data_IF_449863817207
#
_entry.id   IF_449863817207
#
_cell.length_a   1.000
_cell.length_b   1.000
_cell.length_c   1.000
_cell.angle_alpha   90.00
_cell.angle_beta   90.00
_cell.angle_gamma   90.00
#
_symmetry.space_group_name_H-M   'P 1'
#
loop_
_entity.id
_entity.type
_entity.pdbx_description
1 polymer ?
#
# COMPACT_ATOMS: atom_id res chain seq x y z
N UNK A 1 59.51 -42.31 -23.88
CA UNK A 1 57.65 -42.32 -23.19
C UNK A 1 57.40 -40.71 -22.41
N UNK A 2 56.57 -39.82 -23.41
CA UNK A 2 56.00 -38.92 -23.05
C UNK A 2 54.30 -38.72 -22.69
N UNK A 3 54.56 -38.30 -21.18
CA UNK A 3 53.28 -38.15 -20.61
C UNK A 3 52.77 -36.74 -20.35
N UNK A 4 51.96 -36.59 -21.48
CA UNK A 4 50.99 -35.38 -21.46
C UNK A 4 49.75 -35.28 -20.53
N UNK A 5 49.94 -34.29 -19.62
CA UNK A 5 49.15 -34.04 -18.69
C UNK A 5 47.58 -33.26 -19.30
N UNK A 6 46.89 -33.79 -19.16
CA UNK A 6 45.07 -33.38 -19.60
C UNK A 6 44.81 -32.37 -18.46
N UNK A 7 44.60 -31.08 -19.27
CA UNK A 7 43.46 -29.90 -18.26
C UNK A 7 42.63 -29.96 -18.43
N UNK A 8 41.84 -30.75 -17.34
CA UNK A 8 39.88 -30.40 -17.47
C UNK A 8 39.59 -29.41 -17.34
N UNK A 9 39.35 -28.81 -17.94
CA UNK A 9 38.82 -27.34 -18.05
C UNK A 9 37.23 -27.21 -17.89
N UNK A 10 36.67 -27.47 -16.55
CA UNK A 10 35.29 -27.34 -16.02
C UNK A 10 34.94 -25.86 -16.34
N UNK A 11 33.72 -25.88 -17.32
CA UNK A 11 32.90 -24.57 -17.63
C UNK A 11 31.76 -24.70 -16.39
N UNK A 12 31.97 -24.02 -15.36
CA UNK A 12 30.97 -23.95 -14.31
C UNK A 12 29.69 -22.51 -15.21
N UNK A 13 29.02 -23.70 -15.86
CA UNK A 13 27.41 -22.60 -15.98
C UNK A 13 26.87 -21.98 -14.96
N UNK A 14 27.28 -20.67 -14.48
CA UNK A 14 26.69 -20.36 -13.16
C UNK A 14 25.27 -20.23 -13.74
N UNK A 15 24.15 -20.23 -13.37
CA UNK A 15 22.80 -20.44 -13.99
C UNK A 15 22.82 -18.63 -12.82
N UNK A 16 22.54 -17.50 -13.57
CA UNK A 16 22.94 -16.47 -12.77
C UNK A 16 20.91 -16.07 -11.83
N UNK A 17 21.10 -16.24 -10.75
CA UNK A 17 19.64 -16.28 -10.15
C UNK A 17 19.04 -14.45 -10.49
N UNK A 18 18.54 -14.17 -11.97
CA UNK A 18 17.91 -12.83 -11.86
C UNK A 18 16.96 -12.42 -10.49
N UNK A 19 17.63 -11.72 -9.24
CA UNK A 19 16.76 -11.36 -8.12
C UNK A 19 15.99 -10.38 -8.54
N UNK A 20 14.51 -10.49 -8.51
CA UNK A 20 13.58 -9.62 -8.55
C UNK A 20 13.04 -9.29 -7.46
N UNK A 21 12.82 -8.07 -6.75
CA UNK A 21 11.93 -7.74 -5.90
C UNK A 21 10.64 -7.55 -6.27
N UNK A 22 9.38 -8.13 -5.65
CA UNK A 22 8.40 -7.27 -6.04
C UNK A 22 7.58 -6.71 -4.82
N UNK A 23 7.37 -5.29 -5.10
CA UNK A 23 7.23 -4.35 -3.64
C UNK A 23 5.63 -4.36 -4.63
N UNK A 24 4.38 -4.82 -3.25
CA UNK A 24 3.03 -4.30 -3.20
C UNK A 24 2.75 -3.71 -2.52
N UNK A 25 1.78 -2.57 -2.93
CA UNK A 25 1.41 -1.15 -1.96
C UNK A 25 -0.04 -1.06 -2.55
N UNK A 26 -0.90 -1.44 -1.78
CA UNK A 26 -2.36 -1.23 -1.68
C UNK A 26 -2.69 -0.23 -0.47
N UNK A 27 -3.24 0.60 -1.81
CA UNK A 27 -4.09 2.21 -1.40
C UNK A 27 -5.53 1.79 -1.12
N UNK A 28 -5.90 2.38 0.01
CA UNK A 28 -7.40 2.14 0.12
C UNK A 28 -7.44 3.63 1.31
N UNK A 29 -8.84 3.97 0.81
CA UNK A 29 -9.24 5.15 1.87
C UNK A 29 -9.63 4.96 3.42
N UNK A 30 -9.57 6.05 3.97
CA UNK A 30 -10.28 5.36 5.07
C UNK A 30 -11.98 5.27 5.27
N UNK A 31 -12.11 4.50 5.93
CA UNK A 31 -13.83 3.97 6.01
C UNK A 31 -14.88 5.24 6.13
N UNK A 32 -15.84 4.81 5.89
CA UNK A 32 -17.07 5.80 5.95
C UNK A 32 -17.13 6.98 7.29
N UNK A 33 -17.65 8.34 6.75
CA UNK A 33 -17.34 9.51 7.74
C UNK A 33 -18.92 10.07 7.78
N UNK A 34 -18.93 10.45 9.13
CA UNK A 34 -20.32 11.55 9.32
C UNK A 34 -19.70 12.47 8.43
N UNK A 35 -20.40 13.29 7.63
CA UNK A 35 -20.66 14.87 7.38
C UNK A 35 -20.57 16.10 7.98
N UNK A 36 -19.84 16.21 9.13
CA UNK A 36 -19.21 16.88 10.24
C UNK A 36 -17.73 16.76 9.85
N UNK A 37 -17.26 17.72 11.34
CA UNK A 37 -15.66 17.96 11.31
C UNK A 37 -15.12 17.28 12.69
N UNK A 38 -16.05 16.03 13.06
CA UNK A 38 -15.68 15.31 14.20
C UNK A 38 -14.16 14.39 14.22
N UNK A 39 -13.99 14.74 12.89
CA UNK A 39 -12.57 13.40 12.42
C UNK A 39 -12.78 12.41 12.69
N UNK A 40 -14.16 11.62 13.17
CA UNK A 40 -14.20 10.23 13.36
C UNK A 40 -14.91 9.30 12.44
N UNK A 41 -14.48 8.09 11.71
CA UNK A 41 -15.77 7.48 11.40
C UNK A 41 -16.72 7.55 11.93
N UNK A 42 -17.82 6.90 10.99
CA UNK A 42 -19.09 6.34 11.31
C UNK A 42 -19.17 5.23 11.81
N UNK A 43 -20.14 4.25 12.44
CA UNK A 43 -20.49 3.04 12.74
C UNK A 43 -19.85 2.01 11.42
N UNK A 44 -20.90 2.37 10.65
CA UNK A 44 -20.53 1.90 9.38
C UNK A 44 -19.08 1.25 9.04
N UNK A 45 -18.27 2.61 9.05
CA UNK A 45 -17.05 2.76 8.66
C UNK A 45 -15.57 2.11 10.22
N UNK A 46 -16.47 1.98 11.00
CA UNK A 46 -16.06 1.23 12.28
C UNK A 46 -15.63 -0.09 11.95
N UNK A 47 -17.02 -0.60 11.52
CA UNK A 47 -17.52 -2.37 10.96
C UNK A 47 -16.90 -2.21 9.50
N UNK A 48 -16.36 -1.68 8.95
CA UNK A 48 -15.01 -1.80 7.74
C UNK A 48 -13.74 -1.61 8.28
N UNK A 49 -13.47 -1.28 8.82
CA UNK A 49 -11.93 -1.05 9.82
C UNK A 49 -11.65 -2.53 10.05
N UNK A 50 -12.78 -2.85 10.81
CA UNK A 50 -12.70 -4.57 11.59
C UNK A 50 -12.74 -5.51 10.21
N UNK A 51 -13.57 -5.48 9.61
CA UNK A 51 -13.68 -5.91 8.59
C UNK A 51 -12.65 -6.66 7.10
N UNK A 52 -11.13 -5.35 7.40
CA UNK A 52 -10.43 -5.26 6.20
C UNK A 52 -9.06 -5.98 7.31
N UNK A 53 -9.31 -6.51 8.58
CA UNK A 53 -8.30 -7.26 9.08
C UNK A 53 -7.80 -8.27 7.83
N UNK A 54 -8.91 -9.26 8.22
CA UNK A 54 -9.41 -10.08 7.57
C UNK A 54 -9.35 -9.93 6.00
N UNK A 55 -9.84 -9.48 5.15
CA UNK A 55 -9.91 -9.26 3.82
C UNK A 55 -8.61 -9.10 3.28
N UNK A 56 -7.64 -7.82 3.68
CA UNK A 56 -6.37 -7.89 3.44
C UNK A 56 -5.68 -8.71 3.50
N UNK A 57 -5.14 -9.51 4.90
CA UNK A 57 -4.33 -10.52 5.06
C UNK A 57 -4.84 -11.79 4.07
N UNK A 58 -5.84 -11.91 3.78
CA UNK A 58 -6.37 -12.91 3.06
C UNK A 58 -5.88 -13.10 1.56
N UNK A 59 -6.06 -11.32 1.27
CA UNK A 59 -5.54 -11.28 -0.39
C UNK A 59 -4.12 -10.90 -0.67
N UNK A 60 -3.49 -10.03 0.24
CA UNK A 60 -1.98 -9.94 -0.13
C UNK A 60 -0.83 -10.48 1.34
N UNK A 61 -1.46 -11.16 1.91
CA UNK A 61 -0.81 -11.83 3.44
C UNK A 61 -0.27 -10.85 4.30
N UNK A 62 0.52 -11.13 4.96
CA UNK A 62 0.93 -10.37 5.80
C UNK A 62 1.80 -9.63 5.29
N UNK A 63 1.04 -7.84 5.62
CA UNK A 63 1.92 -6.94 5.34
C UNK A 63 3.41 -6.93 6.25
N UNK A 64 4.32 -6.08 5.75
CA UNK A 64 5.65 -5.62 6.52
C UNK A 64 5.50 -4.17 6.98
N UNK A 65 4.78 -3.26 6.22
CA UNK A 65 4.88 -1.91 6.83
C UNK A 65 3.36 -1.50 6.68
N UNK A 66 3.13 -0.52 7.78
CA UNK A 66 1.63 -0.59 7.52
C UNK A 66 1.51 1.04 7.59
N UNK A 67 0.70 2.20 7.07
CA UNK A 67 1.03 3.72 6.96
C UNK A 67 -0.45 3.98 6.97
N UNK A 68 -0.22 5.31 7.46
CA UNK A 68 -1.81 6.03 7.88
C UNK A 68 -1.50 7.30 8.15
N UNK A 69 -2.44 8.38 7.53
CA UNK A 69 -2.36 9.73 7.68
C UNK A 69 -2.34 10.34 9.11
N UNK A 70 -1.13 11.20 9.41
CA UNK A 70 -1.31 11.61 10.67
C UNK A 70 -2.32 12.64 11.40
N UNK A 71 -3.06 12.57 12.23
CA UNK A 71 -3.54 13.74 12.63
C UNK A 71 -2.59 14.96 13.17
N UNK A 72 -3.17 16.36 12.85
CA UNK A 72 -2.32 17.58 13.70
C UNK A 72 -3.06 17.17 14.75
N UNK A 73 -1.90 17.67 16.08
CA UNK A 73 -2.25 17.48 16.95
C UNK A 73 -2.32 18.67 17.83
N UNK A 74 -2.10 19.81 17.13
CA UNK A 74 -2.63 20.92 17.40
C UNK A 74 -4.18 21.82 17.19
N UNK A 75 -4.67 20.65 16.49
CA UNK A 75 -6.36 21.62 15.89
C UNK A 75 -7.52 20.15 16.53
N UNK A 76 -8.45 20.63 17.23
CA UNK A 76 -9.20 19.79 17.38
C UNK A 76 -10.03 19.18 15.91
N UNK A 77 -10.86 17.77 16.28
CA UNK A 77 -11.58 17.64 15.07
C UNK A 77 -10.88 17.01 13.80
N UNK A 78 -9.84 16.92 14.07
CA UNK A 78 -8.56 16.52 12.78
C UNK A 78 -9.00 14.81 13.03
N UNK A 79 -8.90 14.63 11.26
CA UNK A 79 -9.21 13.23 11.13
C UNK A 79 -8.08 12.04 11.84
N UNK A 80 -9.14 11.14 12.50
CA UNK A 80 -8.16 10.05 12.84
C UNK A 80 -8.69 9.18 12.04
N UNK A 81 -9.57 9.23 10.90
CA UNK A 81 -10.07 8.25 10.40
C UNK A 81 -9.02 7.18 9.64
N UNK A 82 -7.90 7.25 8.89
CA UNK A 82 -6.87 6.75 8.71
C UNK A 82 -6.17 6.03 9.42
N UNK A 83 -6.05 6.24 10.88
CA UNK A 83 -5.20 5.50 11.65
C UNK A 83 -6.58 4.62 11.99
N UNK A 84 -7.71 4.93 12.69
CA UNK A 84 -8.80 4.05 12.82
C UNK A 84 -9.28 3.29 12.01
N UNK A 85 -8.74 3.13 10.22
CA UNK A 85 -9.18 2.71 9.50
C UNK A 85 -8.32 1.15 9.57
N UNK A 86 -7.01 1.53 9.59
CA UNK A 86 -5.75 0.86 9.63
C UNK A 86 -5.32 -0.43 11.14
N UNK A 87 -6.03 0.75 12.24
CA UNK A 87 -5.63 -0.07 13.55
C UNK A 87 -5.81 -1.65 13.63
N UNK A 88 -7.00 -1.89 13.57
CA UNK A 88 -7.53 -3.37 13.42
C UNK A 88 -6.74 -4.33 12.72
N UNK A 89 -6.14 -4.11 11.77
CA UNK A 89 -5.44 -4.80 10.53
C UNK A 89 -3.59 -4.92 11.68
N UNK A 90 -3.37 -3.92 12.13
CA UNK A 90 -2.20 -3.41 12.78
C UNK A 90 -2.31 -4.49 13.92
N UNK A 91 -3.29 -4.35 14.72
CA UNK A 91 -3.57 -5.76 15.78
C UNK A 91 -3.38 -6.89 15.59
N UNK A 92 -3.91 -7.44 14.07
CA UNK A 92 -3.92 -8.41 14.01
C UNK A 92 -2.43 -9.10 13.96
N UNK A 93 -1.57 -8.24 12.80
CA UNK A 93 -0.39 -8.47 12.58
C UNK A 93 0.62 -8.02 13.27
N UNK A 94 0.11 -7.59 14.75
CA UNK A 94 1.18 -7.15 15.40
C UNK A 94 2.46 -6.29 15.06
N UNK A 95 2.30 -5.18 14.38
CA UNK A 95 2.85 -4.28 13.36
C UNK A 95 2.26 -2.75 14.18
N UNK A 96 3.86 -1.93 14.07
CA UNK A 96 3.03 -0.62 14.09
C UNK A 96 2.69 -0.06 13.02
N UNK A 97 2.24 0.81 12.90
CA UNK A 97 1.62 2.02 12.33
C UNK A 97 2.63 3.21 12.11
N UNK A 98 3.29 3.42 10.87
CA UNK A 98 3.74 4.47 10.36
C UNK A 98 3.08 5.70 10.32
N UNK A 99 3.23 6.62 11.60
CA UNK A 99 2.42 7.77 11.45
C UNK A 99 2.58 9.39 11.31
N UNK A 100 3.92 9.57 10.48
CA UNK A 100 5.06 10.40 10.44
C UNK A 100 4.44 11.42 9.56
N UNK A 101 3.53 11.33 8.34
CA UNK A 101 3.29 12.20 7.54
C UNK A 101 1.36 12.38 7.66
N UNK A 102 1.75 13.91 7.44
CA UNK A 102 0.21 14.62 7.83
C UNK A 102 -0.40 14.15 5.78
N UNK A 103 -1.97 14.21 5.78
CA UNK A 103 -2.91 14.16 4.41
C UNK A 103 -1.98 14.66 3.30
N UNK A 104 -1.23 15.79 3.40
CA UNK A 104 -0.96 16.44 2.03
C UNK A 104 0.44 16.53 2.07
N UNK A 105 1.17 15.64 2.80
CA UNK A 105 2.43 15.45 2.87
C UNK A 105 2.81 13.97 2.05
N UNK A 106 2.13 14.32 0.68
CA UNK A 106 2.16 13.36 -0.40
C UNK A 106 3.52 12.70 -1.02
N UNK A 107 4.36 13.99 -1.38
CA UNK A 107 5.68 13.99 -1.55
C UNK A 107 6.59 12.99 -0.94
N UNK A 108 6.53 13.12 0.73
CA UNK A 108 6.96 12.38 1.57
C UNK A 108 6.58 11.10 1.75
N UNK A 109 5.34 10.86 1.90
CA UNK A 109 4.66 9.47 1.78
C UNK A 109 5.00 8.79 0.51
N UNK A 110 5.03 9.80 -0.75
CA UNK A 110 6.03 8.95 -2.03
C UNK A 110 7.89 8.30 -1.81
N UNK A 111 7.83 9.21 -1.82
CA UNK A 111 9.62 8.82 -1.06
C UNK A 111 9.96 7.74 -0.13
N UNK A 112 9.05 7.37 0.85
CA UNK A 112 9.16 6.88 1.82
C UNK A 112 8.58 5.15 1.47
N UNK A 113 7.36 5.34 0.89
CA UNK A 113 7.42 4.25 0.28
C UNK A 113 7.85 3.87 -1.27
N UNK A 114 8.93 4.22 -1.63
CA UNK A 114 9.65 4.06 -2.15
C UNK A 114 11.39 3.70 -2.27
N UNK A 115 11.44 3.75 -0.91
CA UNK A 115 12.95 3.64 -0.26
C UNK A 115 13.07 2.50 -0.48
N UNK A 116 14.43 2.05 -0.54
CA UNK A 116 14.96 0.57 -0.63
C UNK A 116 14.34 -0.30 -0.05
N UNK A 117 14.86 0.50 1.46
CA UNK A 117 13.95 -0.30 2.30
C UNK A 117 12.88 -0.88 2.75
N UNK A 118 11.99 -0.83 1.54
CA UNK A 118 10.99 -1.54 1.20
C UNK A 118 10.55 -2.37 -0.24
N UNK A 119 11.84 -2.28 -1.04
CA UNK A 119 11.68 -3.24 -1.69
C UNK A 119 11.03 -4.59 -1.56
N UNK A 120 10.26 -5.19 -2.23
CA UNK A 120 9.89 -6.37 -2.02
C UNK A 120 8.76 -6.73 -0.61
N UNK A 121 8.75 -5.78 -0.34
CA UNK A 121 7.45 -5.45 0.31
C UNK A 121 5.97 -5.73 0.31
N UNK A 122 5.13 -6.08 1.19
CA UNK A 122 3.74 -5.97 0.91
C UNK A 122 3.35 -4.97 1.94
N UNK A 123 3.03 -3.14 1.72
CA UNK A 123 2.47 -2.31 2.28
C UNK A 123 1.01 -1.93 2.10
N UNK A 124 0.39 -1.51 3.25
CA UNK A 124 -1.24 -1.28 2.93
C UNK A 124 -0.82 0.30 3.78
N UNK A 125 -1.17 1.49 2.78
CA UNK A 125 -1.45 2.70 3.15
C UNK A 125 -3.39 3.51 3.38
N UNK A 126 -3.51 3.88 4.22
CA UNK A 126 -4.11 4.72 4.10
C UNK A 126 -4.59 5.78 4.48
N UNK A 127 -5.56 6.40 3.08
CA UNK A 127 -5.48 7.79 3.30
C UNK A 127 -6.89 8.37 2.70
N UNK A 128 -7.18 9.65 2.74
CA UNK A 128 -7.97 10.64 2.00
C UNK A 128 -7.65 10.44 0.74
N UNK A 129 -9.05 9.67 -0.27
CA UNK A 129 -8.90 9.41 -1.65
C UNK A 129 -7.97 10.86 -2.46
N UNK A 130 -8.50 11.83 -2.39
CA UNK A 130 -7.78 13.00 -3.06
C UNK A 130 -6.42 12.87 -3.10
N UNK A 131 -5.62 12.74 -1.92
CA UNK A 131 -4.03 12.55 -1.74
C UNK A 131 -3.33 11.01 -2.15
N UNK A 132 -4.29 10.26 -2.05
CA UNK A 132 -4.45 8.70 -2.52
C UNK A 132 -3.56 9.14 -4.42
N UNK A 133 -5.21 9.75 -4.75
CA UNK A 133 -4.68 9.90 -6.80
C UNK A 133 -3.36 10.63 -6.96
N UNK A 134 -2.82 11.03 -5.71
CA UNK A 134 -1.79 11.79 -6.35
C UNK A 134 -0.63 11.29 -5.46
N UNK A 135 -0.64 10.72 -4.78
CA UNK A 135 0.46 9.70 -4.15
C UNK A 135 0.91 8.42 -5.27
N UNK A 136 -0.25 7.45 -5.63
CA UNK A 136 -0.04 6.79 -6.68
C UNK A 136 0.37 6.76 -7.84
N UNK A 137 -0.69 8.47 -8.62
CA UNK A 137 0.08 9.16 -9.79
C UNK A 137 1.72 9.78 -9.79
N UNK A 138 2.03 9.97 -8.92
CA UNK A 138 2.98 10.22 -8.91
C UNK A 138 4.54 8.98 -8.64
N UNK A 139 3.94 8.21 -7.95
CA UNK A 139 4.46 6.79 -7.89
C UNK A 139 4.67 6.15 -9.28
N UNK A 140 3.78 6.10 -9.94
CA UNK A 140 3.52 5.43 -11.47
C UNK A 140 4.64 6.62 -12.67
N UNK A 141 4.77 7.79 -12.24
CA UNK A 141 5.51 8.30 -12.89
C UNK A 141 7.04 7.84 -12.87
N UNK A 142 7.20 8.03 -11.22
CA UNK A 142 8.67 8.05 -10.84
C UNK A 142 9.21 6.53 -11.04
N UNK A 143 8.16 5.60 -11.23
CA UNK A 143 8.57 4.39 -11.84
C UNK A 143 8.47 3.88 -13.44
N UNK A 144 7.92 4.72 -14.02
CA UNK A 144 7.93 4.75 -15.86
C UNK A 144 6.39 3.99 -15.82
N UNK A 145 5.47 4.25 -15.21
CA UNK A 145 4.26 3.57 -15.37
C UNK A 145 3.11 4.38 -15.92
N UNK A 146 2.58 3.76 -16.59
CA UNK A 146 1.22 4.59 -17.15
C UNK A 146 0.23 5.17 -16.54
N UNK A 147 0.17 6.62 -16.12
CA UNK A 147 -1.28 6.88 -15.09
C UNK A 147 -2.35 7.91 -16.17
N UNK A 148 -2.00 7.81 -17.79
CA UNK A 148 -3.09 8.26 -18.65
C UNK A 148 -4.73 8.16 -18.46
N UNK A 149 -4.80 6.84 -17.93
CA UNK A 149 -5.91 6.37 -18.29
C UNK A 149 -6.27 6.15 -16.44
N UNK A 150 -5.97 6.50 -15.60
CA UNK A 150 -5.88 6.01 -14.04
C UNK A 150 -7.64 6.51 -13.70
N UNK A 151 -8.58 6.27 -12.93
CA UNK A 151 -9.92 6.40 -13.20
C UNK A 151 -9.76 7.27 -11.85
N UNK A 152 -11.17 7.80 -12.20
CA UNK A 152 -11.47 9.14 -10.72
C UNK A 152 -11.75 8.20 -9.65
N UNK A 153 -11.00 8.52 -8.73
CA UNK A 153 -11.72 7.87 -7.53
C UNK A 153 -12.98 8.83 -6.57
N UNK A 154 -14.35 8.67 -6.45
CA UNK A 154 -15.34 9.61 -6.27
C UNK A 154 -15.57 9.53 -4.79
N UNK A 155 -15.93 10.26 -4.46
CA UNK A 155 -15.92 11.16 -2.88
C UNK A 155 -16.56 10.23 -2.06
N UNK A 156 -17.65 9.02 -2.73
CA UNK A 156 -18.54 8.24 -2.04
C UNK A 156 -18.32 7.03 -1.92
N UNK A 157 -16.88 6.67 -2.88
CA UNK A 157 -15.72 5.50 -2.69
C UNK A 157 -15.30 4.95 -1.70
N UNK A 158 -15.31 4.19 -0.54
CA UNK A 158 -14.97 3.69 0.27
C UNK A 158 -14.47 2.44 0.45
N UNK A 159 -14.50 1.78 -0.86
CA UNK A 159 -14.56 0.07 -1.63
C UNK A 159 -13.52 -0.25 -2.08
N UNK A 160 -12.93 1.27 -2.82
CA UNK A 160 -11.97 0.63 -3.62
C UNK A 160 -10.91 0.72 -3.05
N UNK A 161 -9.83 -0.64 -3.35
CA UNK A 161 -8.62 -0.90 -3.40
C UNK A 161 -8.15 -0.12 -4.95
N UNK A 162 -6.94 0.43 -4.42
CA UNK A 162 -5.85 0.93 -5.83
C UNK A 162 -4.35 -0.26 -5.17
N UNK A 163 -4.24 -1.08 -6.14
CA UNK A 163 -2.91 -2.09 -5.99
C UNK A 163 -1.46 -1.51 -7.27
N UNK A 164 -0.50 -1.43 -6.84
CA UNK A 164 0.81 -1.17 -7.41
C UNK A 164 1.28 -2.17 -7.02
N UNK A 165 1.90 -3.02 -8.17
CA UNK A 165 2.63 -4.14 -7.86
C UNK A 165 4.30 -3.59 -8.99
N UNK A 166 5.51 -3.37 -8.12
CA UNK A 166 6.49 -2.54 -8.64
C UNK A 166 7.63 -3.61 -8.70
N UNK A 167 7.89 -4.36 -9.81
CA UNK A 167 8.95 -5.17 -9.79
C UNK A 167 10.64 -4.43 -10.34
N UNK A 168 11.34 -4.78 -9.42
CA UNK A 168 12.86 -4.25 -9.53
C UNK A 168 13.70 -5.35 -9.75
N UNK A 169 14.04 -5.54 -11.10
CA UNK A 169 15.48 -6.53 -11.90
C UNK A 169 16.50 -5.68 -11.63
N UNK A 170 17.73 -6.02 -11.96
CA UNK A 170 19.18 -5.41 -11.88
C UNK A 170 19.17 -4.73 -13.19
N UNK A 171 18.26 -4.47 -14.01
CA UNK A 171 18.46 -2.99 -15.38
C UNK A 171 17.11 -2.10 -15.34
N UNK A 172 16.10 -3.16 -14.33
CA UNK A 172 14.72 -2.52 -15.17
C UNK A 172 13.90 -2.39 -14.11
N UNK A 173 12.57 -1.55 -13.89
CA UNK A 173 11.65 -1.48 -13.06
C UNK A 173 10.45 -1.43 -14.31
N UNK A 174 9.54 -2.20 -13.24
CA UNK A 174 8.05 -2.33 -14.27
C UNK A 174 7.23 -2.18 -12.84
N UNK A 175 6.30 -1.26 -13.50
CA UNK A 175 4.81 -0.80 -12.32
C UNK A 175 3.63 -1.58 -13.09
N UNK A 176 2.63 -2.27 -12.52
CA UNK A 176 1.78 -2.48 -12.70
C UNK A 176 0.50 -1.80 -11.74
N UNK A 177 -0.30 -0.73 -12.43
CA UNK A 177 -1.58 -0.62 -11.45
C UNK A 177 -3.17 -1.19 -12.01
N UNK A 178 -3.95 -1.58 -10.39
CA UNK A 178 -4.65 -2.12 -10.77
C UNK A 178 -5.69 -1.60 -9.67
N UNK A 179 -7.03 -1.63 -9.89
CA UNK A 179 -8.13 -1.43 -9.32
C UNK A 179 -9.07 -2.17 -8.65
N UNK A 180 -9.64 -3.13 -7.53
CA UNK A 180 -9.81 -3.59 -6.90
C UNK A 180 -11.25 -3.25 -6.00
N UNK A 181 -11.88 -4.07 -5.68
CA UNK A 181 -13.07 -4.15 -4.34
C UNK A 181 -13.13 -4.43 -3.47
N UNK A 182 -13.11 -4.13 -2.36
CA UNK A 182 -13.22 -4.71 -0.96
C UNK A 182 -14.45 -5.76 -0.63
N UNK A 183 -15.66 -5.31 -1.30
CA UNK A 183 -16.98 -5.79 -1.16
C UNK A 183 -17.70 -5.86 -0.27
N UNK A 184 -17.47 -4.42 0.69
CA UNK A 184 -17.77 -3.90 2.18
C UNK A 184 -18.66 -3.31 2.04
N UNK A 185 -19.33 -2.86 0.85
CA UNK A 185 -20.81 -1.21 0.83
C UNK A 185 -21.97 -1.96 1.73
N UNK A 186 -22.20 -3.16 1.34
CA UNK A 186 -23.15 -3.63 2.70
C UNK A 186 -23.13 -3.34 4.11
N UNK A 187 -22.15 -3.08 4.33
CA UNK A 187 -22.18 -3.23 5.81
C UNK A 187 -22.82 -2.34 6.40
N UNK A 188 -23.59 -2.66 7.70
CA UNK A 188 -24.65 -1.57 9.11
C UNK A 188 -23.67 -0.63 9.41
N UNK A 189 -24.44 0.50 9.89
CA UNK A 189 -23.76 1.38 10.82
C UNK A 189 -24.76 0.89 12.38
N UNK A 190 -24.10 1.04 13.06
CA UNK A 190 -24.74 0.77 14.85
C UNK A 190 -25.94 0.87 14.99
N UNK A 191 -26.84 1.44 13.99
CA UNK A 191 -28.33 1.82 14.23
C UNK A 191 -29.55 1.08 13.23
N UNK A 192 -28.69 0.28 12.12
CA UNK A 192 -29.47 -0.44 11.20
C UNK A 192 -29.36 -1.67 11.23
#
# INVERSE_FOLDING_TARGET
MDVRFLKSVFCKSGISRMTHSVQTLVFLRHGEKPDNDSGQLTGKGLNRALALADLLIARYGKADALYAAAPKQSKLGNSLRSLQTITPVAVRLSLPVHLEFHAKETKALRDALLDKAHHGHTIFVVWEHDNLIKVVRDILKETGGDYSDMPAWPRDDFDSLWVLNIVRGEKEISVAFSQEKQGLNNLKDYYS
#
